data_IF_609647475732
#
_entry.id   IF_609647475732
#
_cell.length_a   1.000
_cell.length_b   1.000
_cell.length_c   1.000
_cell.angle_alpha   90.00
_cell.angle_beta   90.00
_cell.angle_gamma   90.00
#
_symmetry.space_group_name_H-M   'P 1'
#
loop_
_entity.id
_entity.type
_entity.pdbx_description
1 polymer ?
#
# COMPACT_ATOMS: atom_id res chain seq x y z
N UNK A 1 17.93 19.35 17.52
CA UNK A 1 17.55 17.84 17.79
C UNK A 1 16.08 17.49 17.48
N UNK A 2 16.16 16.35 16.91
CA UNK A 2 14.91 15.29 15.94
C UNK A 2 15.06 14.12 17.31
N UNK A 3 14.54 13.35 17.90
CA UNK A 3 14.54 12.01 18.50
C UNK A 3 15.59 11.64 19.04
N UNK A 4 16.09 12.89 19.91
CA UNK A 4 17.25 12.98 20.98
C UNK A 4 18.39 13.09 19.80
N UNK A 5 18.63 13.06 18.28
CA UNK A 5 19.86 13.59 17.24
C UNK A 5 19.94 14.87 17.43
N UNK A 6 21.45 15.36 17.05
CA UNK A 6 21.40 16.71 17.08
C UNK A 6 21.80 16.93 15.37
N UNK A 7 20.90 17.77 14.56
CA UNK A 7 21.24 18.04 13.02
C UNK A 7 21.61 19.63 12.96
N UNK A 8 22.50 19.48 11.98
CA UNK A 8 23.51 20.81 11.13
C UNK A 8 22.35 21.54 9.91
N UNK A 9 22.92 22.43 9.90
CA UNK A 9 21.90 23.35 8.86
C UNK A 9 22.71 22.47 7.17
N UNK A 10 22.11 21.63 6.34
CA UNK A 10 22.26 21.22 5.25
C UNK A 10 22.31 19.62 5.33
N UNK A 11 21.95 18.87 6.62
CA UNK A 11 21.77 17.91 6.61
C UNK A 11 20.37 17.25 5.91
N UNK A 12 20.00 16.19 5.13
CA UNK A 12 18.97 15.78 4.82
C UNK A 12 18.92 14.35 5.58
N UNK A 13 17.13 14.29 5.56
CA UNK A 13 16.67 13.90 7.21
C UNK A 13 15.60 12.57 5.84
N UNK A 14 16.12 11.72 5.85
CA UNK A 14 14.92 10.63 5.06
C UNK A 14 13.98 9.94 6.17
N UNK A 15 12.94 10.46 5.46
CA UNK A 15 11.59 10.34 6.52
C UNK A 15 10.61 8.70 6.00
N UNK A 16 11.37 7.76 6.88
CA UNK A 16 11.06 6.42 6.41
C UNK A 16 9.37 5.65 6.86
N UNK A 17 8.42 6.38 5.92
CA UNK A 17 7.34 6.10 5.98
C UNK A 17 6.64 4.67 6.53
N UNK A 18 6.99 3.48 5.84
CA UNK A 18 6.97 2.06 5.88
C UNK A 18 7.47 1.61 7.39
N UNK A 19 8.55 2.35 7.62
CA UNK A 19 8.79 2.24 9.48
C UNK A 19 7.68 2.92 10.48
N UNK A 20 6.84 3.79 9.79
CA UNK A 20 6.25 4.50 11.01
C UNK A 20 5.03 4.70 10.79
N UNK A 21 4.61 3.58 9.53
CA UNK A 21 2.79 2.88 9.22
C UNK A 21 3.04 1.21 10.15
N UNK A 22 4.65 1.08 10.76
CA UNK A 22 4.59 -0.24 11.76
C UNK A 22 5.04 0.21 12.77
N UNK A 23 4.80 1.46 13.31
CA UNK A 23 5.79 1.97 14.90
C UNK A 23 3.97 1.31 15.89
N UNK A 24 5.13 0.23 16.71
CA UNK A 24 3.81 -0.30 17.56
C UNK A 24 4.08 0.34 19.07
N UNK A 25 4.21 1.53 18.83
CA UNK A 25 3.39 3.01 19.62
C UNK A 25 2.56 3.70 19.18
N UNK A 26 1.90 3.37 17.57
CA UNK A 26 1.11 4.12 17.12
C UNK A 26 -0.08 2.85 16.51
N UNK A 27 0.48 1.68 16.45
CA UNK A 27 0.03 0.51 15.86
C UNK A 27 0.18 -0.64 16.65
N UNK A 28 -1.25 -0.55 17.55
CA UNK A 28 -1.15 -2.40 17.91
C UNK A 28 -1.17 -3.37 16.82
N UNK A 29 -0.26 -4.62 17.29
CA UNK A 29 0.16 -5.40 16.22
C UNK A 29 0.33 -5.08 15.07
N UNK A 30 1.14 -4.16 14.54
CA UNK A 30 1.77 -3.28 13.40
C UNK A 30 2.07 -4.27 11.95
N UNK A 31 2.55 -5.56 12.36
CA UNK A 31 2.40 -6.84 11.36
C UNK A 31 1.15 -6.83 10.92
N UNK A 32 -0.32 -7.07 11.52
CA UNK A 32 -1.04 -8.04 11.75
C UNK A 32 -2.24 -7.15 10.45
N UNK A 33 -2.59 -7.60 9.07
CA UNK A 33 -3.66 -7.05 8.75
C UNK A 33 -4.80 -7.23 9.43
N UNK A 34 -5.34 -5.99 9.80
CA UNK A 34 -6.68 -5.26 10.24
C UNK A 34 -7.67 -4.65 9.78
N UNK A 35 -8.67 -4.87 8.95
CA UNK A 35 -9.18 -4.34 8.07
C UNK A 35 -10.20 -3.17 8.09
N UNK A 36 -10.43 -3.21 9.39
CA UNK A 36 -11.39 -2.14 10.05
C UNK A 36 -10.66 -1.28 11.13
N UNK A 37 -9.28 -1.42 10.91
CA UNK A 37 -8.57 -0.48 11.98
C UNK A 37 -9.03 0.86 11.65
N UNK A 38 -9.81 1.85 12.84
CA UNK A 38 -10.07 2.73 13.34
C UNK A 38 -9.94 3.67 14.93
N UNK A 39 -8.78 4.68 14.97
CA UNK A 39 -8.18 5.36 13.86
C UNK A 39 -6.70 4.84 12.82
N UNK A 40 -6.91 4.88 11.72
CA UNK A 40 -6.04 4.15 11.30
C UNK A 40 -4.99 5.79 10.75
N UNK A 41 -4.02 6.62 11.89
CA UNK A 41 -3.49 7.70 11.17
C UNK A 41 -1.77 7.27 10.36
N UNK A 42 -1.90 6.43 9.37
CA UNK A 42 -1.08 5.74 8.82
C UNK A 42 -0.47 6.90 7.77
N UNK A 43 0.89 6.98 7.72
CA UNK A 43 1.59 7.98 6.16
C UNK A 43 1.96 7.93 5.05
N UNK A 44 1.06 6.90 4.32
CA UNK A 44 1.06 6.03 2.98
C UNK A 44 0.90 7.29 2.17
N UNK A 45 0.27 8.41 2.38
CA UNK A 45 -0.18 9.46 1.69
C UNK A 45 0.87 10.77 2.17
N UNK A 46 1.84 10.44 2.73
CA UNK A 46 2.43 11.58 2.99
C UNK A 46 1.59 12.56 4.54
N UNK A 47 2.27 13.79 4.45
CA UNK A 47 1.51 14.61 5.94
C UNK A 47 1.84 16.14 5.70
N UNK A 48 1.24 17.01 6.19
CA UNK A 48 1.67 18.28 5.73
C UNK A 48 1.33 19.16 4.51
N UNK A 49 1.54 20.52 4.58
CA UNK A 49 1.49 20.61 3.14
C UNK A 49 1.87 20.26 1.97
N UNK A 50 2.59 19.07 2.00
CA UNK A 50 2.93 18.42 0.83
C UNK A 50 2.28 16.67 0.92
N UNK A 51 1.18 16.64 1.58
CA UNK A 51 0.17 15.45 1.99
C UNK A 51 -0.51 15.32 0.25
N UNK A 52 -0.49 13.81 0.05
CA UNK A 52 -0.61 13.81 -1.39
C UNK A 52 -2.43 14.06 -1.74
N UNK A 53 -2.49 14.98 -2.57
CA UNK A 53 -3.36 15.54 -3.10
C UNK A 53 -4.40 14.33 -3.90
N UNK A 54 -3.42 13.45 -4.39
CA UNK A 54 -4.42 12.38 -5.21
C UNK A 54 -5.13 11.37 -4.28
N UNK A 55 -4.89 11.37 -2.82
CA UNK A 55 -5.34 10.13 -1.65
C UNK A 55 -6.73 10.04 -1.76
N UNK A 56 -7.64 10.89 -2.20
CA UNK A 56 -9.09 10.82 -2.62
C UNK A 56 -9.22 9.80 -3.94
N UNK A 57 -8.60 10.05 -5.06
CA UNK A 57 -9.06 9.26 -5.86
C UNK A 57 -8.22 7.82 -5.84
N UNK A 58 -7.27 7.36 -5.36
CA UNK A 58 -6.25 6.21 -4.83
C UNK A 58 -7.33 5.72 -4.26
N UNK A 59 -7.98 6.16 -3.35
CA UNK A 59 -8.69 5.52 -2.34
C UNK A 59 -10.12 4.91 -2.97
N UNK A 60 -10.70 5.78 -4.03
CA UNK A 60 -11.61 5.30 -4.71
C UNK A 60 -11.48 4.17 -5.60
N UNK A 61 -10.04 4.39 -6.17
CA UNK A 61 -9.67 3.59 -7.11
C UNK A 61 -9.37 2.11 -6.29
N UNK A 62 -8.28 1.82 -5.32
CA UNK A 62 -8.01 0.94 -4.57
C UNK A 62 -9.59 0.31 -4.37
N UNK A 63 -10.96 0.88 -3.77
CA UNK A 63 -11.59 0.02 -3.20
C UNK A 63 -12.48 -0.12 -5.02
N UNK A 64 -12.23 0.26 -5.55
CA UNK A 64 -12.81 -0.34 -6.95
C UNK A 64 -12.55 -1.90 -7.39
N UNK A 65 -10.72 -1.42 -7.38
CA UNK A 65 -10.27 -2.54 -8.11
C UNK A 65 -10.54 -3.75 -7.03
N UNK A 66 -10.84 -3.70 -5.63
CA UNK A 66 -10.74 -4.84 -4.83
C UNK A 66 -11.83 -4.91 -4.85
N UNK A 67 -13.37 -4.06 -4.90
CA UNK A 67 -14.09 -4.93 -5.40
C UNK A 67 -14.68 -5.55 -6.40
N UNK A 68 -13.88 -4.91 -7.64
CA UNK A 68 -14.05 -6.14 -8.99
C UNK A 68 -13.31 -7.10 -8.99
N UNK A 69 -11.94 -7.13 -8.16
CA UNK A 69 -10.96 -8.36 -8.23
C UNK A 69 -11.89 -9.72 -7.23
N UNK A 70 -12.31 -9.49 -6.27
CA UNK A 70 -12.76 -10.23 -5.55
C UNK A 70 -14.75 -10.97 -6.32
N UNK A 71 -14.89 -9.77 -6.67
CA UNK A 71 -16.47 -10.31 -7.47
C UNK A 71 -15.76 -11.13 -8.89
N UNK A 72 -15.04 -10.72 -9.74
CA UNK A 72 -14.62 -11.29 -10.92
C UNK A 72 -13.97 -12.84 -10.59
N UNK A 73 -12.89 -12.83 -9.78
CA UNK A 73 -11.65 -13.68 -9.66
C UNK A 73 -12.22 -14.28 -7.81
N UNK A 74 -12.99 -14.26 -7.90
CA UNK A 74 -13.50 -15.17 -6.06
C UNK A 74 -12.82 -16.28 -5.52
N UNK A 75 -12.20 -16.98 -6.98
CA UNK A 75 -11.16 -18.08 -6.23
C UNK A 75 -9.64 -17.97 -6.45
N UNK A 76 -9.32 -16.44 -6.41
CA UNK A 76 -7.78 -16.25 -7.25
C UNK A 76 -6.75 -16.87 -6.36
N UNK A 77 -5.95 -17.06 -6.52
CA UNK A 77 -4.82 -17.89 -6.18
C UNK A 77 -3.59 -16.98 -6.53
N UNK A 78 -2.96 -17.01 -5.65
CA UNK A 78 -1.19 -16.31 -5.59
C UNK A 78 0.05 -17.21 -6.36
N UNK A 79 0.60 -17.54 -6.83
CA UNK A 79 1.79 -18.00 -7.68
C UNK A 79 2.56 -17.46 -7.18
N UNK A 80 3.58 -18.20 -5.64
CA UNK A 80 4.54 -17.28 -5.28
C UNK A 80 6.11 -16.58 -5.63
N UNK A 81 6.11 -18.32 -6.43
CA UNK A 81 7.28 -18.10 -7.62
C UNK A 81 7.38 -17.11 -9.08
N UNK A 82 5.96 -16.88 -8.58
CA UNK A 82 5.80 -15.81 -9.78
C UNK A 82 6.11 -14.32 -9.88
N UNK A 83 5.88 -14.25 -7.95
CA UNK A 83 6.38 -13.01 -7.31
C UNK A 83 7.61 -12.16 -7.59
N UNK A 84 7.54 -11.30 -8.70
CA UNK A 84 8.70 -10.17 -8.77
C UNK A 84 8.41 -8.65 -8.04
N UNK A 85 9.42 -8.65 -6.87
CA UNK A 85 9.33 -7.51 -6.02
C UNK A 85 9.87 -6.43 -6.76
N UNK A 86 9.27 -5.01 -6.76
CA UNK A 86 10.48 -4.13 -7.57
C UNK A 86 11.28 -3.55 -6.23
N UNK A 87 12.50 -3.59 -6.32
CA UNK A 87 13.10 -2.56 -5.61
C UNK A 87 13.43 -1.36 -6.15
N UNK A 88 13.04 0.18 -5.37
CA UNK A 88 13.19 1.32 -5.21
C UNK A 88 12.16 1.98 -4.14
N UNK A 89 12.37 3.29 -4.12
CA UNK A 89 11.66 4.00 -3.19
C UNK A 89 9.97 4.15 -2.73
N UNK A 90 9.20 2.96 -3.68
CA UNK A 90 8.18 2.66 -3.60
C UNK A 90 8.35 1.09 -3.57
N UNK A 91 7.36 0.41 -2.72
CA UNK A 91 7.19 -0.95 -2.78
C UNK A 91 6.07 -0.80 -3.21
N UNK A 92 6.56 -2.14 -4.03
CA UNK A 92 5.36 -2.78 -5.18
C UNK A 92 5.82 -4.13 -5.90
N UNK A 93 4.79 -4.90 -6.72
CA UNK A 93 5.67 -5.48 -7.35
C UNK A 93 5.68 -5.58 -8.77
N UNK A 94 6.61 -6.00 -9.62
CA UNK A 94 6.60 -5.80 -11.64
C UNK A 94 5.91 -7.01 -11.61
N UNK A 95 5.87 -8.20 -11.19
CA UNK A 95 5.02 -9.44 -11.56
C UNK A 95 4.15 -10.13 -10.57
N UNK A 96 3.21 -10.35 -10.50
CA UNK A 96 2.56 -11.17 -9.32
C UNK A 96 1.61 -12.09 -10.80
N UNK A 97 1.92 -13.48 -10.29
CA UNK A 97 1.33 -14.24 -10.81
C UNK A 97 0.07 -14.66 -9.71
N UNK A 98 -0.85 -14.77 -10.60
CA UNK A 98 -2.19 -15.51 -10.22
C UNK A 98 -3.15 -16.50 -11.00
N UNK A 99 -3.33 -17.43 -10.57
CA UNK A 99 -4.02 -18.59 -11.25
C UNK A 99 -5.71 -18.47 -10.79
N UNK A 100 -6.73 -18.49 -11.68
CA UNK A 100 -8.19 -18.33 -11.34
C UNK A 100 -8.83 -19.00 -12.08
N UNK A 101 -10.16 -19.54 -11.83
CA UNK A 101 -11.45 -20.37 -12.80
C UNK A 101 -11.61 -19.49 -14.17
N UNK A 102 -11.48 -19.36 -15.34
CA UNK A 102 -11.84 -18.61 -16.44
C UNK A 102 -13.35 -18.01 -16.22
N UNK A 103 -13.88 -16.91 -15.78
CA UNK A 103 -14.94 -16.62 -16.34
C UNK A 103 -15.57 -16.00 -17.99
N UNK A 104 -17.04 -15.85 -17.92
CA UNK A 104 -17.08 -15.40 -19.71
C UNK A 104 -16.82 -13.51 -19.32
N UNK A 105 -16.19 -13.52 -20.63
CA UNK A 105 -15.63 -12.26 -20.68
C UNK A 105 -17.06 -11.30 -20.74
N UNK A 106 -16.51 -10.09 -20.31
CA UNK A 106 -17.93 -9.15 -19.62
C UNK A 106 -17.43 -7.81 -20.50
N UNK A 107 -16.56 -7.56 -20.82
CA UNK A 107 -15.70 -6.37 -21.42
C UNK A 107 -16.22 -6.73 -23.14
N UNK A 108 -17.05 -5.57 -23.32
CA UNK A 108 -16.65 -5.86 -25.29
C UNK A 108 -16.02 -5.40 -25.81
N UNK A 109 -15.58 -6.40 -27.13
CA UNK A 109 -14.73 -5.37 -27.89
C UNK A 109 -14.64 -4.63 -28.63
N UNK A 110 -13.81 -3.93 -28.43
CA UNK A 110 -13.62 -2.41 -28.49
C UNK A 110 -13.11 -2.40 -30.01
#
# INVERSE_FOLDING_TARGET
MVGGQQLKKGDVVLLHWMSANRDPAQFPDPDEYVADRSPNPHFAFGFGPHRCLGSFVAKVELRTMVEQVLRRLPDYEVVPDEVVRYTGLNRGMSNLGVRFTPGPRVAKER
#
